data_IF_454162176014
#
_entry.id   IF_454162176014
#
_cell.length_a   1.000
_cell.length_b   1.000
_cell.length_c   1.000
_cell.angle_alpha   90.00
_cell.angle_beta   90.00
_cell.angle_gamma   90.00
#
_symmetry.space_group_name_H-M   'P 1'
#
loop_
_entity.id
_entity.type
_entity.pdbx_description
1 polymer ?
#
# COMPACT_ATOMS: atom_id res chain seq x y z
N UNK A 1 86.18 4.68 -46.05
CA UNK A 1 86.17 6.15 -46.92
C UNK A 1 84.92 6.52 -46.92
N UNK A 2 84.51 7.38 -45.36
CA UNK A 2 84.43 8.61 -45.55
C UNK A 2 83.77 8.99 -47.04
N UNK A 3 82.43 10.00 -46.71
CA UNK A 3 82.17 11.25 -47.06
C UNK A 3 80.48 11.41 -47.34
N UNK A 4 79.67 11.78 -45.94
CA UNK A 4 79.86 12.95 -45.97
C UNK A 4 78.82 13.89 -46.69
N UNK A 5 77.96 14.02 -46.78
CA UNK A 5 76.95 15.67 -46.89
C UNK A 5 76.02 15.61 -46.13
N UNK A 6 75.10 16.26 -44.99
CA UNK A 6 74.99 17.33 -44.57
C UNK A 6 74.00 17.92 -45.77
N UNK A 7 72.73 18.03 -44.93
CA UNK A 7 71.55 18.70 -45.64
C UNK A 7 70.72 18.91 -44.77
N UNK A 8 70.41 20.70 -44.03
CA UNK A 8 69.72 21.31 -43.13
C UNK A 8 68.43 21.30 -43.47
N UNK A 9 67.29 20.84 -42.73
CA UNK A 9 66.08 21.48 -43.21
C UNK A 9 65.20 21.06 -41.73
N UNK A 10 65.05 22.32 -41.27
CA UNK A 10 64.38 22.43 -39.87
C UNK A 10 62.88 22.89 -40.53
N UNK A 11 62.15 21.73 -39.70
CA UNK A 11 60.75 22.14 -40.35
C UNK A 11 60.33 22.53 -38.83
N UNK A 12 59.44 23.20 -38.44
CA UNK A 12 58.56 24.21 -38.02
C UNK A 12 57.79 22.95 -37.18
N UNK A 13 58.22 23.04 -35.54
CA UNK A 13 57.30 22.59 -34.80
C UNK A 13 56.36 23.87 -34.57
N UNK A 14 55.20 23.69 -35.34
CA UNK A 14 53.68 24.43 -34.60
C UNK A 14 53.52 23.71 -33.64
N UNK A 15 53.52 24.28 -32.33
CA UNK A 15 52.78 23.94 -31.32
C UNK A 15 51.16 24.07 -31.39
N UNK A 16 51.20 22.62 -31.81
CA UNK A 16 49.75 22.34 -31.01
C UNK A 16 49.41 22.34 -29.72
N UNK A 17 49.19 23.49 -28.86
CA UNK A 17 48.28 23.71 -27.75
C UNK A 17 47.30 22.88 -27.33
N UNK A 18 47.63 21.34 -27.17
CA UNK A 18 46.83 20.51 -26.26
C UNK A 18 46.05 22.00 -25.29
N UNK A 19 44.67 22.17 -25.65
CA UNK A 19 43.72 22.89 -24.78
C UNK A 19 43.72 21.49 -23.62
N UNK A 20 43.94 22.17 -22.39
CA UNK A 20 43.76 21.14 -21.07
C UNK A 20 42.02 21.94 -21.39
N UNK A 21 41.16 20.39 -21.65
CA UNK A 21 40.00 20.21 -21.19
C UNK A 21 40.01 20.24 -19.68
N UNK A 22 38.85 21.01 -18.92
CA UNK A 22 39.29 20.79 -17.26
C UNK A 22 38.76 20.03 -16.84
N UNK A 23 38.99 19.30 -15.74
CA UNK A 23 38.54 17.83 -15.33
C UNK A 23 36.82 17.86 -15.23
N UNK A 24 36.30 17.12 -16.10
CA UNK A 24 35.06 16.78 -16.13
C UNK A 24 34.65 16.84 -14.08
N UNK A 25 33.85 17.80 -14.12
CA UNK A 25 33.66 18.17 -12.22
C UNK A 25 32.53 16.72 -12.62
N UNK A 26 33.49 15.84 -11.56
CA UNK A 26 32.85 14.65 -10.70
C UNK A 26 30.89 14.92 -10.65
N UNK A 27 30.41 14.02 -11.50
CA UNK A 27 29.01 14.04 -11.54
C UNK A 27 28.74 14.25 -9.87
N UNK A 28 27.70 15.03 -9.54
CA UNK A 28 27.22 15.43 -8.16
C UNK A 28 26.54 14.14 -8.02
N UNK A 29 26.90 13.55 -6.65
CA UNK A 29 25.97 12.36 -6.26
C UNK A 29 24.96 12.71 -5.52
N UNK A 30 24.04 12.46 -5.35
CA UNK A 30 22.50 13.11 -4.73
C UNK A 30 22.87 12.64 -3.68
N UNK A 31 22.65 13.42 -1.89
CA UNK A 31 21.90 12.58 -1.38
C UNK A 31 21.31 11.64 -1.21
N UNK A 32 22.13 10.19 -0.79
CA UNK A 32 21.21 9.05 -0.50
C UNK A 32 20.02 9.29 0.97
N UNK A 33 18.78 8.75 0.41
CA UNK A 33 17.05 8.92 1.44
C UNK A 33 17.06 7.21 1.83
N UNK A 34 15.88 7.10 2.68
CA UNK A 34 15.88 6.23 3.18
C UNK A 34 14.91 5.40 2.12
N UNK A 35 14.82 4.34 1.63
CA UNK A 35 13.94 3.98 1.17
C UNK A 35 13.34 2.59 1.65
N UNK A 36 12.05 2.21 1.27
CA UNK A 36 10.68 1.30 2.04
C UNK A 36 10.91 0.72 1.10
N UNK A 37 10.70 -0.76 -0.07
CA UNK A 37 10.22 -1.58 -0.53
C UNK A 37 10.23 -3.05 -0.65
N UNK A 38 9.98 -3.97 -1.56
CA UNK A 38 10.00 -5.19 -1.56
C UNK A 38 11.05 -4.96 -3.03
N UNK A 39 11.94 -6.25 -2.53
CA UNK A 39 13.13 -6.71 -3.67
C UNK A 39 13.08 -8.04 -3.71
N UNK A 40 13.09 -8.17 -5.36
CA UNK A 40 13.33 -9.30 -6.16
C UNK A 40 14.80 -9.47 -6.27
N UNK A 41 15.49 -10.71 -6.19
CA UNK A 41 16.60 -11.56 -6.44
C UNK A 41 16.47 -12.22 -7.87
N UNK A 42 16.74 -12.10 -8.83
CA UNK A 42 17.02 -12.88 -9.84
C UNK A 42 18.18 -12.99 -10.92
N UNK A 43 19.27 -14.10 -11.04
CA UNK A 43 19.78 -14.22 -11.81
C UNK A 43 19.95 -13.10 -12.90
N UNK A 44 21.04 -12.01 -12.81
CA UNK A 44 21.27 -11.13 -13.60
C UNK A 44 20.30 -9.80 -13.84
N UNK A 45 19.15 -10.09 -12.48
CA UNK A 45 18.12 -9.50 -12.32
C UNK A 45 16.97 -8.94 -11.09
N UNK A 46 18.16 -7.81 -10.85
CA UNK A 46 17.68 -7.40 -9.42
C UNK A 46 16.28 -6.07 -9.37
N UNK A 47 15.40 -6.42 -8.85
CA UNK A 47 14.14 -5.06 -8.87
C UNK A 47 13.56 -5.02 -7.00
N UNK A 48 13.58 -3.65 -7.77
CA UNK A 48 13.05 -2.49 -6.08
C UNK A 48 11.77 -2.24 -6.45
N UNK A 49 11.05 -2.67 -5.55
CA UNK A 49 9.78 -1.65 -5.70
C UNK A 49 9.34 -0.87 -4.34
N UNK A 50 9.17 0.10 -4.34
CA UNK A 50 8.88 0.91 -3.15
C UNK A 50 7.81 1.01 -2.88
N UNK A 51 7.16 0.89 -1.74
CA UNK A 51 6.12 0.76 -1.09
C UNK A 51 5.08 1.80 -1.46
N UNK A 52 3.69 1.29 -1.49
CA UNK A 52 3.06 2.11 -2.12
C UNK A 52 2.94 2.82 -3.36
N UNK A 53 4.35 1.84 -4.38
CA UNK A 53 4.11 2.61 -5.84
C UNK A 53 4.20 0.84 -6.33
N UNK A 54 3.74 1.45 -7.38
CA UNK A 54 3.69 -0.04 -8.34
C UNK A 54 4.80 0.36 -9.71
N UNK A 55 6.15 1.13 -9.55
CA UNK A 55 7.06 1.16 -10.48
C UNK A 55 8.26 0.24 -9.57
N UNK A 56 8.36 -1.06 -10.73
CA UNK A 56 9.63 -1.29 -10.33
C UNK A 56 11.02 -1.16 -11.23
N UNK A 57 12.09 -0.73 -10.03
CA UNK A 57 13.07 0.26 -10.15
C UNK A 57 14.08 -1.12 -10.58
N UNK A 58 15.39 -1.02 -11.14
CA UNK A 58 16.41 -1.77 -10.97
C UNK A 58 16.83 -1.29 -10.18
N UNK A 59 17.59 -1.89 -9.20
CA UNK A 59 18.50 -2.03 -8.27
C UNK A 59 19.88 -2.57 -8.34
N UNK A 60 21.14 -1.39 -7.70
CA UNK A 60 22.14 -1.47 -8.07
C UNK A 60 22.97 -0.91 -6.96
N UNK A 61 24.35 -0.96 -6.45
CA UNK A 61 24.80 -0.69 -5.42
C UNK A 61 25.85 -1.76 -4.80
N UNK A 62 26.66 -1.08 -4.00
CA UNK A 62 27.88 -2.11 -3.63
C UNK A 62 27.08 -2.97 -2.35
N UNK A 63 27.45 -4.24 -1.95
CA UNK A 63 27.01 -5.36 -1.16
C UNK A 63 25.69 -5.99 -2.24
N UNK A 64 25.59 -5.90 -3.20
CA UNK A 64 24.12 -6.86 -3.53
C UNK A 64 24.37 -8.52 -3.58
N UNK A 65 25.73 -8.84 -3.80
CA UNK A 65 26.08 -9.92 -3.63
C UNK A 65 25.94 -10.67 -1.98
N UNK A 66 26.21 -9.74 -0.99
CA UNK A 66 26.22 -10.01 0.21
C UNK A 66 24.43 -9.84 0.67
N UNK A 67 23.73 -9.60 -0.21
CA UNK A 67 22.10 -9.42 -0.28
C UNK A 67 21.64 -10.42 -0.60
N UNK A 68 22.10 -11.26 -1.94
CA UNK A 68 21.84 -12.51 -2.61
C UNK A 68 22.08 -13.58 -1.68
N UNK A 69 23.21 -13.51 -1.23
CA UNK A 69 23.51 -14.62 0.35
C UNK A 69 22.57 -14.46 1.57
N UNK A 70 22.13 -12.94 1.78
CA UNK A 70 21.29 -12.91 3.09
C UNK A 70 19.60 -13.48 2.92
N UNK A 71 19.53 -13.24 0.99
CA UNK A 71 18.11 -13.82 0.51
C UNK A 71 18.10 -15.09 0.31
N UNK A 72 19.33 -15.85 0.13
CA UNK A 72 19.05 -17.35 0.40
C UNK A 72 18.99 -17.86 1.70
N UNK A 73 19.70 -16.93 2.67
CA UNK A 73 19.95 -17.79 4.08
C UNK A 73 18.54 -17.64 4.87
N UNK A 74 17.47 -16.39 4.40
CA UNK A 74 16.13 -16.21 4.93
C UNK A 74 15.34 -17.68 4.41
N UNK A 75 16.05 -18.10 3.21
CA UNK A 75 15.42 -19.49 2.56
C UNK A 75 14.54 -18.93 1.68
N UNK A 76 14.09 -17.96 0.78
CA UNK A 76 13.93 -17.32 0.10
C UNK A 76 13.97 -18.02 -1.38
N UNK A 77 12.72 -18.30 -2.09
CA UNK A 77 13.39 -18.80 -3.39
C UNK A 77 13.52 -18.10 -4.18
N UNK A 78 14.53 -17.73 -5.74
CA UNK A 78 14.30 -16.97 -6.79
C UNK A 78 13.85 -16.27 -6.93
N UNK A 79 13.84 -15.00 -7.20
CA UNK A 79 12.10 -14.26 -7.56
C UNK A 79 11.01 -14.21 -6.47
N UNK A 80 11.30 -14.29 -5.47
CA UNK A 80 10.17 -14.19 -4.45
C UNK A 80 10.44 -12.43 -4.07
N UNK A 81 9.39 -11.89 -3.44
CA UNK A 81 9.00 -10.54 -2.97
C UNK A 81 9.49 -10.86 -1.41
N UNK A 82 10.81 -9.98 -1.34
CA UNK A 82 10.97 -9.57 0.22
C UNK A 82 11.39 -8.27 0.57
N UNK A 83 10.56 -8.01 1.59
CA UNK A 83 10.86 -6.49 2.72
C UNK A 83 11.81 -5.92 2.92
N UNK A 84 12.35 -5.21 2.06
CA UNK A 84 13.65 -4.62 2.10
C UNK A 84 13.84 -3.04 2.57
N UNK A 85 14.57 -2.51 3.73
CA UNK A 85 14.85 -1.64 3.90
C UNK A 85 16.68 -1.12 3.41
N UNK A 86 16.53 0.04 2.68
CA UNK A 86 18.15 0.61 1.85
C UNK A 86 18.11 1.99 2.11
N UNK A 87 19.34 2.80 1.92
CA UNK A 87 19.68 4.18 1.44
C UNK A 87 20.19 4.01 0.08
N UNK A 88 19.71 5.16 -0.62
CA UNK A 88 20.46 5.15 -1.91
C UNK A 88 19.71 6.58 -2.83
N UNK A 89 19.67 6.49 -4.35
CA UNK A 89 19.56 7.84 -4.78
C UNK A 89 19.03 7.12 -6.46
N UNK A 90 18.21 7.73 -6.81
CA UNK A 90 17.21 7.33 -8.14
C UNK A 90 18.62 8.10 -9.14
N UNK A 91 19.18 6.93 -10.36
CA UNK A 91 19.43 7.95 -11.33
C UNK A 91 18.32 7.10 -12.42
N UNK A 92 18.88 8.09 -13.73
CA UNK A 92 18.20 7.21 -14.94
C UNK A 92 19.16 6.43 -15.23
N UNK A 93 18.46 5.27 -16.08
CA UNK A 93 19.44 3.99 -16.34
C UNK A 93 20.14 4.44 -17.89
N UNK A 94 20.67 3.62 -18.49
CA UNK A 94 21.89 3.86 -19.40
C UNK A 94 20.94 3.32 -20.56
N UNK A 95 19.98 2.93 -20.80
CA UNK A 95 19.31 1.88 -21.88
C UNK A 95 17.63 3.19 -22.14
N UNK A 96 17.90 4.43 -22.25
CA UNK A 96 16.83 5.12 -22.91
C UNK A 96 15.93 5.34 -22.25
N UNK A 97 15.12 6.25 -22.66
CA UNK A 97 14.05 7.49 -21.83
C UNK A 97 13.27 6.14 -21.22
N UNK A 98 13.11 6.32 -19.65
CA UNK A 98 12.27 6.07 -18.85
C UNK A 98 12.81 5.24 -17.64
N UNK A 99 13.58 4.23 -17.88
CA UNK A 99 14.60 3.61 -16.63
C UNK A 99 15.02 4.02 -15.91
N UNK A 100 14.30 4.33 -14.60
CA UNK A 100 15.45 4.72 -13.54
C UNK A 100 15.66 3.44 -12.67
N UNK A 101 17.32 3.46 -12.24
CA UNK A 101 17.83 2.50 -11.65
C UNK A 101 18.18 3.33 -10.24
N UNK A 102 17.17 2.52 -8.94
CA UNK A 102 17.55 2.48 -7.53
C UNK A 102 19.22 2.83 -6.98
N UNK A 103 20.14 3.10 -7.15
CA UNK A 103 21.47 3.02 -6.65
C UNK A 103 21.76 2.90 -5.17
N UNK A 104 21.60 1.74 -4.79
CA UNK A 104 21.95 1.82 -3.02
C UNK A 104 23.36 1.97 -2.74
N UNK A 105 23.29 3.06 -1.81
CA UNK A 105 24.61 3.06 -0.69
C UNK A 105 24.67 2.20 0.05
N UNK A 106 23.80 1.61 0.96
CA UNK A 106 24.10 0.58 2.20
C UNK A 106 22.04 0.31 2.18
N UNK A 107 22.18 -1.49 2.47
CA UNK A 107 21.02 -2.02 2.69
C UNK A 107 21.03 -2.54 4.01
N UNK A 108 19.98 -1.93 4.96
CA UNK A 108 19.63 -1.80 5.85
C UNK A 108 19.22 -3.27 6.63
N UNK A 109 18.19 -3.32 6.02
CA UNK A 109 16.88 -4.73 6.82
C UNK A 109 16.68 -5.38 5.49
N UNK A 110 16.34 -6.96 5.96
CA UNK A 110 15.32 -7.75 5.32
C UNK A 110 14.74 -8.57 6.05
N UNK A 111 13.46 -8.45 5.85
CA UNK A 111 12.38 -9.12 6.81
C UNK A 111 11.21 -10.22 5.69
N UNK A 112 11.08 -11.21 6.19
CA UNK A 112 10.52 -12.21 4.91
C UNK A 112 8.62 -11.99 5.94
N UNK A 113 9.15 -11.45 6.58
CA UNK A 113 7.24 -11.89 7.67
C UNK A 113 6.37 -10.59 7.44
N UNK A 114 7.34 -9.64 7.16
CA UNK A 114 6.76 -8.23 6.86
C UNK A 114 6.06 -7.81 5.23
N UNK A 115 5.35 -7.36 4.66
CA UNK A 115 4.84 -6.53 3.06
C UNK A 115 4.87 -5.46 3.25
N UNK A 116 4.91 -4.86 1.71
CA UNK A 116 4.70 -3.70 2.04
C UNK A 116 3.24 -3.51 1.97
N UNK A 117 2.26 -2.67 2.45
CA UNK A 117 1.15 -2.15 2.46
C UNK A 117 0.66 -2.26 0.57
N UNK A 118 -0.88 -2.77 0.03
CA UNK A 118 -0.87 -3.31 -1.18
C UNK A 118 -0.95 -1.91 -1.65
N UNK A 119 -1.05 -2.05 -2.94
CA UNK A 119 -1.11 -0.39 -3.75
C UNK A 119 -2.62 -0.38 -4.79
N UNK A 120 -3.69 0.05 -4.32
CA UNK A 120 -5.01 0.47 -4.89
C UNK A 120 -4.48 0.28 -6.34
N UNK A 121 -5.57 -0.19 -6.97
CA UNK A 121 -6.13 -0.33 -8.54
C UNK A 121 -7.81 0.37 -9.27
N UNK A 122 -7.64 1.15 -9.92
CA UNK A 122 -9.07 1.92 -9.31
C UNK A 122 -9.97 0.74 -10.73
N UNK A 123 -9.27 0.64 -11.78
CA UNK A 123 -9.99 -0.86 -12.93
C UNK A 123 -10.08 -1.89 -11.90
N UNK A 124 -9.65 -2.52 -10.90
CA UNK A 124 -10.25 -3.58 -10.39
C UNK A 124 -11.14 -3.41 -8.68
N UNK A 125 -11.62 -1.95 -8.47
CA UNK A 125 -12.53 -1.43 -7.61
C UNK A 125 -13.99 -1.69 -8.18
N UNK A 126 -14.63 -2.30 -6.94
CA UNK A 126 -15.96 -2.60 -7.06
C UNK A 126 -16.29 -3.42 -6.16
N UNK A 127 -17.26 -3.97 -6.29
CA UNK A 127 -18.15 -5.31 -5.10
C UNK A 127 -18.13 -6.47 -5.92
N UNK A 128 -17.69 -7.71 -5.60
CA UNK A 128 -17.20 -8.93 -5.72
C UNK A 128 -18.27 -9.49 -4.72
N UNK A 129 -19.06 -10.28 -5.36
CA UNK A 129 -19.69 -11.26 -4.46
C UNK A 129 -19.57 -12.54 -4.70
N UNK A 130 -19.34 -13.35 -3.86
CA UNK A 130 -20.12 -15.06 -3.69
C UNK A 130 -20.47 -15.83 -2.68
N UNK A 131 -21.31 -17.11 -3.60
CA UNK A 131 -22.00 -17.74 -2.65
C UNK A 131 -21.24 -19.36 -2.81
N UNK A 132 -21.11 -19.12 -1.30
CA UNK A 132 -20.36 -20.79 -0.95
C UNK A 132 -21.18 -21.35 -0.20
N UNK A 133 -21.52 -22.47 -0.84
CA UNK A 133 -22.35 -23.83 -0.10
C UNK A 133 -21.93 -23.99 1.23
N UNK A 134 -22.38 -23.97 1.98
CA UNK A 134 -22.05 -24.78 3.36
C UNK A 134 -23.02 -26.10 4.48
N UNK A 135 -22.52 -26.96 5.26
CA UNK A 135 -23.34 -27.51 5.51
C UNK A 135 -24.38 -26.72 6.29
N UNK A 136 -25.47 -26.88 5.92
CA UNK A 136 -26.88 -26.32 6.67
C UNK A 136 -27.09 -24.99 5.92
N UNK A 137 -26.89 -24.26 4.76
CA UNK A 137 -27.04 -23.05 4.75
C UNK A 137 -25.89 -23.00 3.20
N UNK A 138 -26.35 -21.53 3.11
CA UNK A 138 -25.37 -20.97 2.29
C UNK A 138 -24.37 -19.54 2.93
N UNK A 139 -23.30 -19.63 3.10
CA UNK A 139 -22.75 -18.60 2.89
C UNK A 139 -22.53 -17.69 1.94
N UNK A 140 -22.58 -16.23 2.09
CA UNK A 140 -22.22 -15.05 1.13
C UNK A 140 -21.22 -14.23 1.52
N UNK A 141 -20.55 -14.04 0.58
CA UNK A 141 -19.12 -12.80 0.79
C UNK A 141 -19.56 -11.80 -0.31
N UNK A 142 -19.78 -10.57 0.26
CA UNK A 142 -19.31 -9.52 -0.79
C UNK A 142 -18.36 -9.04 -0.40
N UNK A 143 -16.85 -8.64 -1.20
CA UNK A 143 -15.73 -7.95 -1.26
C UNK A 143 -16.12 -6.48 -2.12
N UNK A 144 -16.19 -5.28 -1.05
CA UNK A 144 -16.60 -3.95 -1.47
C UNK A 144 -14.78 -3.42 -1.45
N UNK A 145 -14.51 -3.17 -2.61
CA UNK A 145 -12.90 -2.50 -3.00
C UNK A 145 -13.23 -1.07 -3.13
N UNK A 146 -12.39 -0.02 -2.48
CA UNK A 146 -13.20 0.80 -2.53
C UNK A 146 -11.76 1.54 -3.56
N UNK A 147 -12.06 2.65 -4.31
CA UNK A 147 -10.45 2.91 -5.36
C UNK A 147 -9.10 3.63 -4.53
N UNK A 148 -9.61 4.09 -3.30
CA UNK A 148 -8.89 4.63 -2.21
C UNK A 148 -7.87 3.53 -1.48
N UNK A 149 -8.44 2.39 -1.69
CA UNK A 149 -7.41 1.28 -1.36
C UNK A 149 -8.03 0.85 0.13
N UNK A 150 -9.46 1.73 0.50
CA UNK A 150 -9.85 0.98 1.79
C UNK A 150 -11.09 -0.70 1.46
N UNK A 151 -11.14 -1.42 2.04
CA UNK A 151 -11.88 -2.60 1.31
C UNK A 151 -12.96 -3.37 3.01
N UNK A 152 -14.05 -3.86 2.57
CA UNK A 152 -14.76 -4.14 3.46
C UNK A 152 -15.23 -5.62 2.67
N UNK A 153 -15.18 -6.64 3.87
CA UNK A 153 -15.89 -7.76 3.34
C UNK A 153 -16.72 -8.50 4.25
N UNK A 154 -18.46 -8.16 4.05
CA UNK A 154 -18.98 -8.60 4.38
C UNK A 154 -19.48 -10.15 4.09
N UNK A 155 -19.88 -10.50 5.21
CA UNK A 155 -20.24 -12.28 5.40
C UNK A 155 -21.31 -12.38 5.89
N UNK A 156 -22.24 -12.95 5.19
CA UNK A 156 -23.36 -13.67 6.16
C UNK A 156 -23.53 -15.21 5.88
N UNK A 157 -23.96 -15.65 7.06
CA UNK A 157 -23.65 -17.05 7.46
C UNK A 157 -25.43 -16.49 8.14
N UNK A 158 -26.25 -17.69 7.95
CA UNK A 158 -27.20 -18.13 8.47
C UNK A 158 -28.47 -16.89 9.32
N UNK A 159 -28.41 -15.73 8.45
CA UNK A 159 -29.06 -14.48 8.98
C UNK A 159 -27.84 -13.50 9.72
N UNK A 160 -26.52 -14.13 10.21
CA UNK A 160 -25.76 -13.54 10.84
C UNK A 160 -24.91 -12.58 9.68
N UNK A 161 -24.81 -11.43 10.04
CA UNK A 161 -23.82 -10.45 9.09
C UNK A 161 -22.38 -10.15 9.88
N UNK A 162 -21.75 -10.32 9.48
CA UNK A 162 -20.38 -9.92 9.89
C UNK A 162 -19.42 -8.87 9.15
N UNK A 163 -18.61 -8.17 9.14
CA UNK A 163 -18.11 -6.95 8.20
C UNK A 163 -16.34 -7.07 8.75
N UNK A 164 -15.84 -6.94 8.01
CA UNK A 164 -13.98 -7.10 8.31
C UNK A 164 -13.87 -6.42 7.63
N UNK A 165 -12.84 -4.93 8.02
CA UNK A 165 -12.01 -3.60 7.49
C UNK A 165 -10.88 -4.31 7.47
N UNK A 166 -10.39 -3.71 6.14
CA UNK A 166 -8.74 -3.99 5.73
C UNK A 166 -8.70 -2.77 4.52
N UNK A 167 -7.27 -2.74 4.04
CA UNK A 167 -6.72 -2.21 3.15
C UNK A 167 -6.73 -3.36 1.84
N UNK A 168 -7.23 -2.81 0.75
CA UNK A 168 -7.10 -3.84 -1.06
C UNK A 168 -5.97 -2.90 -1.50
N UNK A 169 -5.62 -4.05 -2.67
CA UNK A 169 -4.32 -3.39 -3.71
C UNK A 169 -3.81 -4.75 -4.34
N UNK A 170 -2.89 -4.16 -5.17
CA UNK A 170 -1.75 -5.19 -5.26
C UNK A 170 -0.11 -5.28 -4.64
N UNK A 171 -0.23 -6.35 -4.97
CA UNK A 171 1.13 -6.99 -4.08
C UNK A 171 2.39 -6.79 -5.16
N UNK A 172 3.53 -6.59 -4.78
CA UNK A 172 4.52 -6.62 -5.80
C UNK A 172 4.86 -7.65 -7.01
N UNK A 173 3.90 -8.74 -6.25
CA UNK A 173 3.73 -10.12 -7.12
C UNK A 173 2.43 -9.31 -8.17
N UNK A 174 2.21 -8.63 -8.58
CA UNK A 174 0.32 -8.16 -9.26
C UNK A 174 -0.33 -8.50 -8.65
N UNK A 175 -0.59 -9.52 -7.24
CA UNK A 175 -2.18 -10.39 -6.99
C UNK A 175 -2.70 -9.16 -5.91
N UNK A 176 -3.90 -9.72 -6.27
CA UNK A 176 -4.93 -8.53 -5.48
C UNK A 176 -5.19 -9.03 -3.99
N UNK A 177 -4.79 -8.58 -3.10
CA UNK A 177 -4.45 -8.55 -1.59
C UNK A 177 -5.24 -7.53 -1.01
N UNK A 178 -6.17 -8.54 0.09
CA UNK A 178 -6.85 -7.74 0.99
C UNK A 178 -6.20 -8.03 2.40
N UNK A 179 -5.90 -7.35 2.89
CA UNK A 179 -4.78 -7.12 4.62
C UNK A 179 -6.21 -6.26 5.47
N UNK A 180 -6.36 -7.14 6.53
CA UNK A 180 -6.99 -6.62 7.29
C UNK A 180 -6.44 -5.65 8.40
N UNK A 181 -7.33 -5.00 8.85
CA UNK A 181 -6.54 -3.75 9.62
C UNK A 181 -5.51 -3.70 10.40
N UNK A 182 -5.69 -4.79 11.58
CA UNK A 182 -5.15 -5.30 12.21
C UNK A 182 -4.19 -6.13 12.23
N UNK A 183 -3.91 -6.58 10.65
CA UNK A 183 -2.57 -7.44 10.15
C UNK A 183 -2.73 -8.87 10.66
N UNK A 184 -4.50 -9.25 11.51
CA UNK A 184 -4.24 -10.43 11.52
C UNK A 184 -4.32 -11.72 10.75
N UNK A 185 -5.31 -11.09 9.56
CA UNK A 185 -5.29 -12.04 8.38
C UNK A 185 -4.87 -11.02 6.86
N UNK A 186 -4.54 -11.92 5.96
CA UNK A 186 -4.13 -11.48 4.18
C UNK A 186 -4.86 -12.11 3.72
N UNK A 187 -5.63 -11.72 2.87
CA UNK A 187 -6.55 -12.76 1.65
C UNK A 187 -5.60 -12.54 -0.10
N UNK A 188 -5.14 -13.43 -0.39
CA UNK A 188 -4.69 -13.52 -1.96
C UNK A 188 -5.40 -14.30 -2.69
N UNK A 189 -6.12 -12.87 -4.05
CA UNK A 189 -6.70 -13.46 -4.70
C UNK A 189 -6.22 -13.34 -6.30
N UNK A 190 -6.35 -14.57 -7.06
CA UNK A 190 -5.82 -14.46 -8.70
C UNK A 190 -7.26 -13.84 -9.13
N UNK A 191 -6.88 -12.59 -10.06
CA UNK A 191 -7.99 -11.57 -10.62
C UNK A 191 -8.28 -12.27 -12.42
N UNK A 192 -9.00 -12.31 -12.88
CA UNK A 192 -9.26 -12.45 -14.16
C UNK A 192 -10.66 -12.96 -14.81
N UNK A 193 -10.70 -11.95 -15.93
CA UNK A 193 -12.04 -11.57 -16.76
C UNK A 193 -13.33 -11.36 -15.57
N UNK A 194 -12.80 -10.09 -14.64
CA UNK A 194 -14.21 -10.03 -13.57
C UNK A 194 -14.61 -10.65 -12.67
N UNK A 195 -13.68 -11.85 -12.66
CA UNK A 195 -13.13 -13.11 -10.96
C UNK A 195 -12.38 -12.59 -10.47
N UNK A 196 -12.16 -12.92 -8.99
CA UNK A 196 -11.36 -12.61 -8.02
C UNK A 196 -11.43 -14.28 -7.10
N UNK A 197 -10.26 -15.48 -7.81
CA UNK A 197 -10.33 -16.58 -6.73
C UNK A 197 -9.81 -15.85 -5.56
N UNK A 198 -9.48 -16.53 -4.55
CA UNK A 198 -9.68 -16.84 -3.44
C UNK A 198 -8.44 -18.08 -3.62
N UNK A 199 -7.22 -17.72 -3.36
CA UNK A 199 -5.89 -18.73 -2.89
C UNK A 199 -5.39 -18.24 -1.48
N UNK A 200 -6.07 -20.12 -0.98
CA UNK A 200 -5.75 -20.49 0.18
C UNK A 200 -4.32 -20.71 0.54
N UNK A 201 -3.68 -20.92 1.86
CA UNK A 201 -2.68 -21.03 2.50
C UNK A 201 -1.59 -21.70 2.00
N UNK A 202 -2.82 -22.99 1.73
CA UNK A 202 -2.41 -24.15 1.01
C UNK A 202 -1.67 -24.49 -0.25
N UNK A 203 -2.47 -23.23 -1.13
CA UNK A 203 -2.35 -23.25 -2.58
C UNK A 203 -3.02 -23.71 -3.10
N UNK A 204 -4.33 -24.25 -2.67
CA UNK A 204 -5.45 -24.49 -3.00
C UNK A 204 -6.91 -22.87 -3.69
N UNK A 205 -7.16 -23.45 -4.62
CA UNK A 205 -8.16 -22.65 -5.15
C UNK A 205 -9.30 -22.46 -4.30
N UNK A 206 -9.72 -21.45 -3.78
CA UNK A 206 -11.25 -21.12 -2.84
C UNK A 206 -12.16 -20.77 -3.94
N UNK A 207 -13.17 -19.91 -2.77
CA UNK A 207 -13.98 -19.33 -3.37
C UNK A 207 -13.77 -18.41 -4.44
N UNK A 208 -14.82 -18.22 -5.48
CA UNK A 208 -14.58 -17.41 -6.70
C UNK A 208 -15.21 -16.03 -6.50
N UNK A 209 -15.24 -14.83 -6.52
CA UNK A 209 -16.17 -13.74 -6.56
C UNK A 209 -16.35 -13.08 -7.81
N UNK A 210 -17.60 -12.84 -8.37
CA UNK A 210 -17.86 -12.42 -9.30
C UNK A 210 -18.04 -10.90 -9.06
N UNK A 211 -17.69 -10.09 -10.04
CA UNK A 211 -17.94 -8.28 -10.05
C UNK A 211 -19.19 -8.49 -10.47
N UNK A 212 -20.24 -7.55 -9.33
CA UNK A 212 -21.64 -7.82 -9.24
C UNK A 212 -22.04 -6.24 -9.23
N UNK A 213 -21.22 -4.77 -9.55
CA UNK A 213 -20.81 -3.81 -9.91
C UNK A 213 -20.48 -2.75 -8.98
N UNK A 214 -20.23 -1.03 -8.88
CA UNK A 214 -19.36 -0.46 -8.19
C UNK A 214 -19.48 -0.45 -7.28
N UNK A 215 -18.25 -0.10 -6.10
CA UNK A 215 -18.27 -0.15 -4.88
C UNK A 215 -19.23 1.01 -4.10
N UNK A 216 -20.13 0.12 -3.19
CA UNK A 216 -21.11 1.03 -2.37
C UNK A 216 -20.20 1.37 -1.15
N UNK A 217 -19.47 2.70 -0.57
CA UNK A 217 -19.15 3.09 0.18
C UNK A 217 -20.29 3.46 1.62
N UNK A 218 -21.44 3.31 1.39
CA UNK A 218 -22.03 3.70 2.26
C UNK A 218 -23.33 2.80 2.95
N UNK A 219 -22.25 1.33 3.16
CA UNK A 219 -23.24 0.07 3.17
C UNK A 219 -22.32 -0.12 4.71
N UNK A 220 -22.99 -0.92 6.04
CA UNK A 220 -22.82 -1.85 6.71
C UNK A 220 -23.00 -0.57 7.81
N UNK A 221 -21.96 -1.15 8.96
CA UNK A 221 -21.43 0.29 10.11
C UNK A 221 -21.00 1.22 9.74
N UNK A 222 -20.19 1.39 8.31
CA UNK A 222 -19.51 2.30 8.57
C UNK A 222 -20.62 3.33 7.54
N UNK A 223 -21.55 2.91 7.12
CA UNK A 223 -22.42 3.67 6.47
C UNK A 223 -23.52 4.34 7.41
N UNK A 224 -23.95 3.34 8.22
CA UNK A 224 -24.64 3.99 9.19
C UNK A 224 -24.45 4.69 10.37
N UNK A 225 -22.77 4.76 10.50
CA UNK A 225 -22.16 5.82 11.54
C UNK A 225 -21.77 7.08 10.61
N UNK A 226 -21.52 7.18 9.61
CA UNK A 226 -21.13 8.69 9.05
C UNK A 226 -23.20 9.07 8.52
N UNK A 227 -23.78 8.63 8.28
CA UNK A 227 -24.89 8.93 8.12
C UNK A 227 -25.85 9.57 9.56
N UNK A 228 -25.43 8.87 10.57
CA UNK A 228 -25.56 9.60 11.87
C UNK A 228 -24.52 10.73 11.75
N UNK A 229 -23.31 10.77 12.28
CA UNK A 229 -22.41 12.05 12.12
C UNK A 229 -23.06 12.84 11.16
N UNK A 230 -23.61 12.64 10.05
CA UNK A 230 -23.89 13.78 8.99
C UNK A 230 -25.47 14.23 9.85
N UNK A 231 -26.17 13.60 9.92
CA UNK A 231 -27.25 14.25 10.98
C UNK A 231 -26.97 15.07 12.24
N UNK A 232 -26.09 14.64 12.76
CA UNK A 232 -25.72 15.49 14.41
C UNK A 232 -25.07 16.97 13.60
N UNK A 233 -24.06 16.60 12.61
CA UNK A 233 -23.60 17.55 11.95
C UNK A 233 -24.62 18.94 11.35
N UNK A 234 -25.37 18.38 10.40
CA UNK A 234 -26.46 19.08 9.90
C UNK A 234 -27.60 19.79 10.92
N UNK A 235 -28.22 18.72 11.99
CA UNK A 235 -29.04 19.69 12.85
C UNK A 235 -27.65 20.58 13.76
N UNK A 236 -27.05 20.70 13.40
CA UNK A 236 -26.11 21.72 14.31
C UNK A 236 -25.25 22.89 13.16
N UNK A 237 -26.11 23.05 12.36
CA UNK A 237 -25.50 23.96 11.09
C UNK A 237 -24.73 23.58 10.43
N UNK A 238 -23.84 22.29 10.54
CA UNK A 238 -22.97 22.13 9.92
C UNK A 238 -23.25 21.32 8.60
N UNK A 239 -22.19 21.47 7.62
CA UNK A 239 -22.46 21.02 5.94
C UNK A 239 -21.74 19.56 5.89
N UNK A 240 -21.89 18.58 6.78
CA UNK A 240 -20.93 17.24 6.54
C UNK A 240 -22.07 16.66 5.46
N UNK A 241 -21.44 16.32 4.53
CA UNK A 241 -22.13 15.21 3.30
C UNK A 241 -21.38 13.64 3.67
N UNK A 242 -22.66 12.55 3.78
CA UNK A 242 -21.90 11.13 4.06
C UNK A 242 -21.00 10.49 3.34
N UNK A 243 -21.37 10.97 2.02
CA UNK A 243 -20.38 10.41 0.41
C UNK A 243 -19.15 11.00 0.93
N UNK A 244 -18.78 12.33 1.52
CA UNK A 244 -17.13 12.86 1.38
C UNK A 244 -16.68 11.98 2.76
N UNK A 245 -17.82 11.48 3.81
CA UNK A 245 -17.06 11.05 4.75
C UNK A 245 -15.64 10.19 4.77
N UNK A 246 -14.51 10.20 5.26
CA UNK A 246 -13.56 8.89 5.02
C UNK A 246 -13.09 8.33 6.46
N UNK A 247 -12.99 7.36 6.93
CA UNK A 247 -12.35 6.93 7.98
C UNK A 247 -11.55 7.93 8.54
N UNK A 248 -10.59 8.13 8.05
CA UNK A 248 -8.97 8.92 8.79
C UNK A 248 -9.60 10.36 9.35
N UNK A 249 -10.60 10.43 8.64
CA UNK A 249 -11.11 12.41 8.94
C UNK A 249 -11.24 12.23 10.48
N UNK A 250 -10.76 13.23 11.51
CA UNK A 250 -10.78 13.82 12.66
C UNK A 250 -11.52 14.14 12.80
N UNK A 251 -12.52 13.64 13.87
CA UNK A 251 -13.77 14.51 14.46
C UNK A 251 -14.01 15.87 15.08
N UNK A 252 -12.69 16.60 15.44
CA UNK A 252 -12.72 17.93 15.53
C UNK A 252 -12.80 18.87 14.21
N UNK A 253 -12.14 17.96 12.54
CA UNK A 253 -12.63 18.53 11.55
C UNK A 253 -14.04 18.53 11.32
N UNK A 254 -14.95 18.01 11.64
CA UNK A 254 -16.26 17.67 11.28
C UNK A 254 -17.02 18.04 12.41
N UNK A 255 -16.41 18.52 13.41
CA UNK A 255 -17.89 18.80 14.10
C UNK A 255 -16.58 19.78 15.13
N UNK A 256 -16.66 21.17 15.25
CA UNK A 256 -16.18 22.40 15.73
C UNK A 256 -17.38 23.04 16.38
N UNK A 257 -16.42 23.54 17.53
CA UNK A 257 -17.28 24.28 18.66
C UNK A 257 -18.67 23.51 19.20
N UNK A 258 -19.77 23.82 19.24
CA UNK A 258 -20.82 23.69 19.95
C UNK A 258 -21.72 22.54 19.14
N UNK A 259 -21.05 22.05 17.77
CA UNK A 259 -21.30 21.04 17.06
C UNK A 259 -20.93 19.23 17.82
N UNK A 260 -19.58 19.50 18.53
CA UNK A 260 -19.03 18.43 19.26
C UNK A 260 -19.21 18.29 20.61
N UNK A 261 -20.48 19.52 20.98
CA UNK A 261 -20.89 18.93 22.32
C UNK A 261 -22.20 17.81 21.95
N UNK A 262 -23.06 18.26 20.47
CA UNK A 262 -23.88 17.80 20.57
C UNK A 262 -23.55 16.40 19.87
N UNK A 263 -22.54 16.19 19.35
CA UNK A 263 -22.18 14.76 19.14
C UNK A 263 -22.14 13.96 20.09
N UNK A 264 -21.12 14.62 21.55
CA UNK A 264 -20.90 13.72 22.89
C UNK A 264 -22.74 13.70 23.10
N UNK A 265 -23.68 14.32 22.86
CA UNK A 265 -24.38 14.19 23.58
C UNK A 265 -25.49 13.29 22.48
N UNK A 266 -25.38 13.21 21.28
CA UNK A 266 -26.15 11.76 20.56
C UNK A 266 -25.18 10.72 20.88
N UNK A 267 -24.07 11.02 21.03
CA UNK A 267 -23.38 9.36 21.25
C UNK A 267 -23.70 9.11 22.87
N UNK A 268 -23.94 10.05 23.64
CA UNK A 268 -24.38 8.78 24.79
C UNK A 268 -25.92 8.16 24.48
N UNK A 269 -26.74 9.11 23.66
CA UNK A 269 -28.01 8.26 23.39
C UNK A 269 -28.41 7.56 23.13
N UNK A 270 -27.51 7.39 22.24
CA UNK A 270 -27.85 6.22 20.48
C UNK A 270 -26.02 5.25 20.72
N UNK A 271 -25.17 5.53 21.38
CA UNK A 271 -24.32 4.88 22.22
C UNK A 271 -24.35 4.13 23.72
N UNK A 272 -25.30 4.36 24.18
CA UNK A 272 -25.60 4.29 25.84
C UNK A 272 -24.61 4.03 26.31
N UNK A 273 -23.79 5.19 26.56
CA UNK A 273 -22.68 5.15 26.82
C UNK A 273 -22.45 4.98 28.78
N UNK A 274 -23.40 4.36 28.97
CA UNK A 274 -23.67 4.00 30.46
C UNK A 274 -22.27 3.63 31.44
N UNK A 275 -21.63 2.57 30.66
CA UNK A 275 -20.77 1.58 31.24
C UNK A 275 -19.46 2.85 31.18
N UNK A 276 -18.54 2.46 32.49
CA UNK A 276 -17.44 3.43 32.56
C UNK A 276 -16.54 3.28 31.53
N UNK A 277 -16.42 1.50 31.29
CA UNK A 277 -15.33 1.33 30.01
C UNK A 277 -15.95 1.90 28.60
N UNK A 278 -17.19 2.01 28.14
CA UNK A 278 -17.71 2.33 26.95
C UNK A 278 -17.58 4.19 27.23
N UNK A 279 -17.38 4.53 28.50
CA UNK A 279 -17.55 6.23 28.66
C UNK A 279 -15.71 6.32 28.23
N UNK A 280 -15.18 5.67 28.84
CA UNK A 280 -13.45 5.89 28.48
C UNK A 280 -13.33 5.69 27.27
N UNK A 281 -13.52 4.94 26.48
CA UNK A 281 -13.59 4.64 24.71
C UNK A 281 -13.70 5.92 23.95
N UNK A 282 -15.28 6.10 24.64
CA UNK A 282 -15.91 7.82 23.47
C UNK A 282 -14.55 8.37 24.12
N UNK A 283 -14.20 9.23 25.18
CA UNK A 283 -13.22 10.12 25.43
C UNK A 283 -11.98 9.71 24.26
N UNK A 284 -11.55 8.24 23.96
CA UNK A 284 -10.08 8.48 23.13
C UNK A 284 -11.08 8.42 21.93
N UNK A 285 -11.75 8.40 21.24
CA UNK A 285 -12.50 8.92 20.15
C UNK A 285 -12.09 10.20 19.26
N UNK A 286 -10.97 9.90 18.44
CA UNK A 286 -10.41 11.44 17.36
C UNK A 286 -10.65 10.97 15.95
N UNK A 287 -11.11 9.90 15.59
CA UNK A 287 -11.77 9.69 14.14
C UNK A 287 -12.68 9.37 14.10
N UNK A 288 -13.16 9.43 12.33
CA UNK A 288 -14.50 8.67 12.06
C UNK A 288 -14.42 7.19 12.47
N UNK A 289 -12.77 6.60 12.09
CA UNK A 289 -12.53 5.44 12.11
C UNK A 289 -12.61 4.80 13.69
N UNK A 290 -12.42 5.75 14.58
CA UNK A 290 -12.42 5.55 16.03
C UNK A 290 -13.73 5.07 16.19
N UNK A 291 -14.71 5.83 16.20
CA UNK A 291 -16.51 5.56 16.10
C UNK A 291 -16.85 4.12 15.53
N UNK A 292 -16.41 4.34 14.35
CA UNK A 292 -17.29 3.11 13.59
C UNK A 292 -16.60 1.75 14.92
N UNK A 293 -15.28 1.86 14.86
CA UNK A 293 -15.18 0.39 15.51
C UNK A 293 -15.64 0.50 17.11
N UNK A 294 -15.98 1.62 18.02
CA UNK A 294 -16.90 1.62 18.80
C UNK A 294 -18.34 1.50 19.05
N UNK A 295 -18.71 1.73 17.98
CA UNK A 295 -20.36 0.99 16.94
C UNK A 295 -20.40 -0.07 17.18
N UNK A 296 -19.18 -0.77 16.31
CA UNK A 296 -18.95 -2.40 16.49
C UNK A 296 -19.09 -3.31 17.63
N UNK A 297 -18.24 -2.24 18.54
CA UNK A 297 -17.46 -3.13 19.43
C UNK A 297 -19.06 -3.32 20.48
N UNK A 298 -20.39 -3.04 20.47
CA UNK A 298 -21.76 -3.04 20.51
C UNK A 298 -22.08 -4.56 21.23
N UNK A 299 -22.55 -5.14 21.94
CA UNK A 299 -23.53 -6.37 21.71
C UNK A 299 -24.61 -5.67 21.09
N UNK A 300 -25.15 -6.31 19.42
CA UNK A 300 -26.16 -5.57 19.35
C UNK A 300 -27.37 -6.57 20.14
N UNK A 301 -28.07 -5.63 20.38
CA UNK A 301 -29.44 -5.60 21.32
C UNK A 301 -30.26 -7.17 20.86
N UNK A 302 -30.59 -7.99 21.59
CA UNK A 302 -31.09 -9.14 21.45
C UNK A 302 -32.67 -8.79 20.63
N UNK A 303 -32.99 -8.78 19.22
CA UNK A 303 -34.04 -8.92 18.87
C UNK A 303 -35.04 -10.31 18.96
#
# INVERSE_FOLDING_TARGET
MRNARSGLFALLFIGICWGCTPPATPPVVPDPVNWEGELRLLPGDSTFMPCGTRRALRITGPGLDSLSRRYSWLRMVPGQWIKTWCQGYLRAGEGGKGDSVLVATAYQHMDPDVFCPPVPVDSLSGTYTAQIPMPGGVRSEDLVFLPGGDATIYTQVNGRETETYGRWGLDSGGNVVFAEENGRFMLLFIHGSGRLTRQLPSGRMGPVHVWSGPAERLRGIFGRTVRWLDAVATANGGTLHAEEVRPAMSLDSIFQGPARAALDTSAKDSLNLDGPDLHGKWAAVSTVRDVVHLVRSRPRPNR
#
